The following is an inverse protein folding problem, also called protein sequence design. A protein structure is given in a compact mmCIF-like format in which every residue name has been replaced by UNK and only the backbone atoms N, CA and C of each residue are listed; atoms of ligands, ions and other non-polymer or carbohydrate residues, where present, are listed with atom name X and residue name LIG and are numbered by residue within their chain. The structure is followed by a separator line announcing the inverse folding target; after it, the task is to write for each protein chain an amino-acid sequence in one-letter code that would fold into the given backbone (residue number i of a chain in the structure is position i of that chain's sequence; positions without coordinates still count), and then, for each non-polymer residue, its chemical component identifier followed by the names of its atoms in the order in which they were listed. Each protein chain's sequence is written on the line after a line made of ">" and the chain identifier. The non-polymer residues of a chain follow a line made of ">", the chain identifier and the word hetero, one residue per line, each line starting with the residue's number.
data_IF_899569346043
#
_entry.id   IF_899569346043
#
_cell.length_a   1.000
_cell.length_b   1.000
_cell.length_c   1.000
_cell.angle_alpha   90.00
_cell.angle_beta   90.00
_cell.angle_gamma   90.00
#
_symmetry.space_group_name_H-M   'P 1'
#
loop_
_entity.id
_entity.type
_entity.pdbx_description
1 polymer ?
#
# COMPACT_ATOMS: atom_id res chain seq x y z
N UNK A 1 -10.85 -9.13 -3.37
CA UNK A 1 -10.72 -7.94 -4.01
C UNK A 1 -9.46 -7.79 -4.91
N UNK A 2 -9.84 -7.20 -6.18
CA UNK A 2 -8.60 -6.96 -7.15
C UNK A 2 -7.58 -5.75 -7.27
N UNK A 3 -5.95 -5.80 -7.00
CA UNK A 3 -5.71 -4.41 -7.34
C UNK A 3 -5.05 -4.66 -8.21
N UNK A 4 -3.95 -3.77 -9.10
CA UNK A 4 -2.65 -4.25 -9.85
C UNK A 4 -1.71 -3.48 -9.51
N UNK A 5 -0.59 -4.00 -9.40
CA UNK A 5 0.73 -3.52 -9.41
C UNK A 5 1.79 -3.55 -10.43
N UNK A 6 3.08 -2.43 -10.28
CA UNK A 6 3.58 -2.15 -10.61
C UNK A 6 4.54 -3.15 -10.16
N UNK A 7 5.60 -3.63 -11.72
CA UNK A 7 6.29 -5.31 -11.37
C UNK A 7 7.26 -5.36 -9.81
N UNK A 8 8.03 -4.07 -9.70
CA UNK A 8 9.28 -4.16 -8.65
C UNK A 8 7.94 -4.06 -7.39
N UNK A 9 7.03 -3.43 -7.28
CA UNK A 9 6.00 -3.68 -6.09
C UNK A 9 5.74 -5.04 -5.85
N UNK A 10 4.96 -5.56 -6.95
CA UNK A 10 4.55 -7.20 -7.01
C UNK A 10 5.66 -7.72 -6.48
N UNK A 11 6.80 -7.86 -6.62
CA UNK A 11 8.03 -8.73 -6.55
C UNK A 11 8.31 -8.54 -4.96
N UNK A 12 8.12 -7.31 -4.25
CA UNK A 12 8.26 -6.88 -3.29
C UNK A 12 7.78 -8.22 -2.00
N UNK A 13 6.42 -8.13 -2.34
CA UNK A 13 5.10 -8.47 -2.03
C UNK A 13 4.90 -10.00 -1.99
N UNK A 14 5.31 -10.26 -3.05
CA UNK A 14 6.48 -12.00 -3.60
C UNK A 14 7.26 -12.51 -2.51
N UNK A 15 8.42 -11.16 -2.21
CA UNK A 15 9.39 -11.86 -1.59
C UNK A 15 9.39 -10.94 0.17
N UNK A 16 8.01 -11.25 0.68
CA UNK A 16 7.82 -10.56 1.73
C UNK A 16 7.98 -9.52 2.45
N UNK A 17 9.03 -8.37 1.31
CA UNK A 17 9.53 -7.47 2.16
C UNK A 17 8.61 -6.31 2.25
N UNK A 18 7.96 -6.46 1.52
CA UNK A 18 6.59 -5.52 1.18
C UNK A 18 5.91 -5.58 2.20
N UNK A 19 5.26 -5.37 2.93
CA UNK A 19 4.16 -5.87 4.37
C UNK A 19 2.98 -4.96 4.35
N UNK A 20 3.15 -3.79 3.72
CA UNK A 20 1.81 -3.08 4.18
C UNK A 20 1.73 -2.07 2.50
N UNK A 21 0.71 -2.27 2.45
CA UNK A 21 -0.12 -1.81 0.69
C UNK A 21 -0.45 -0.17 1.66
N UNK A 22 0.04 0.87 0.57
CA UNK A 22 -0.90 2.13 1.09
C UNK A 22 -1.30 2.45 0.31
N UNK A 23 -2.89 3.02 0.20
CA UNK A 23 -4.06 3.49 -0.77
C UNK A 23 -4.63 4.99 0.23
N UNK A 24 -4.98 5.70 -0.65
CA UNK A 24 -5.74 6.31 -0.15
C UNK A 24 -7.31 5.76 0.13
N UNK A 25 -8.05 6.15 1.30
CA UNK A 25 -9.29 5.24 2.24
C UNK A 25 -10.11 5.84 1.30
N UNK A 26 -10.47 5.35 0.15
CA UNK A 26 -11.61 5.27 -1.18
C UNK A 26 -12.48 4.49 -0.61
N UNK A 27 -13.86 4.73 -1.23
CA UNK A 27 -14.98 3.88 -0.80
C UNK A 27 -14.66 2.58 -1.23
N UNK A 28 -13.79 1.97 -2.23
CA UNK A 28 -13.58 0.66 -2.38
C UNK A 28 -12.59 0.04 -1.74
N UNK A 29 -11.49 0.68 -1.13
CA UNK A 29 -10.75 0.17 0.06
C UNK A 29 -11.59 0.22 1.29
N UNK A 30 -12.48 1.60 1.79
CA UNK A 30 -13.18 1.18 2.76
C UNK A 30 -14.02 -0.11 3.31
N UNK A 31 -14.54 -0.70 2.30
CA UNK A 31 -14.77 -2.08 2.22
C UNK A 31 -13.96 -3.40 2.76
N UNK A 32 -12.89 -3.02 3.21
CA UNK A 32 -12.07 -4.31 3.67
C UNK A 32 -12.02 -4.61 4.68
N UNK A 33 -12.29 -5.83 5.07
CA UNK A 33 -11.68 -6.24 6.37
C UNK A 33 -10.86 -7.12 6.58
N UNK A 34 -10.23 -7.17 8.28
CA UNK A 34 -9.20 -7.96 8.52
C UNK A 34 -9.58 -9.84 7.90
N UNK A 35 -8.78 -10.10 7.40
CA UNK A 35 -9.09 -12.01 6.91
C UNK A 35 -9.11 -11.59 5.13
N UNK A 36 -9.79 -10.47 4.62
CA UNK A 36 -10.44 -10.21 3.43
C UNK A 36 -9.10 -10.88 2.54
N UNK A 37 -9.42 -11.41 1.46
CA UNK A 37 -8.37 -11.73 -0.11
C UNK A 37 -8.44 -10.59 -1.24
N UNK A 38 -6.78 -10.24 -0.87
CA UNK A 38 -6.44 -9.39 -2.26
C UNK A 38 -5.69 -10.35 -3.72
N UNK A 39 -6.28 -10.30 -4.57
CA UNK A 39 -5.08 -10.24 -5.60
C UNK A 39 -4.71 -9.07 -5.97
N UNK A 40 -3.13 -9.30 -6.03
CA UNK A 40 -2.81 -8.62 -7.37
C UNK A 40 -2.36 -8.72 -8.19
N UNK A 41 -2.66 -8.12 -9.53
CA UNK A 41 -2.17 -8.61 -10.73
C UNK A 41 -0.47 -7.70 -11.00
N UNK A 42 0.17 -8.18 -11.27
CA UNK A 42 1.61 -7.97 -12.00
C UNK A 42 1.17 -6.62 -13.37
N UNK A 43 1.59 -5.64 -13.46
CA UNK A 43 0.99 -5.15 -15.04
C UNK A 43 2.06 -5.80 -16.00
N UNK A 44 3.04 -6.07 -15.63
CA UNK A 44 4.25 -6.13 -16.42
C UNK A 44 4.16 -7.53 -17.19
N UNK A 45 3.97 -8.50 -16.36
CA UNK A 45 3.72 -10.13 -16.06
C UNK A 45 2.37 -10.93 -16.24
N UNK A 46 1.06 -10.30 -15.62
CA UNK A 46 0.11 -10.82 -15.59
C UNK A 46 -0.08 -11.88 -14.47
N UNK A 47 0.99 -12.11 -14.10
CA UNK A 47 1.22 -13.00 -12.75
C UNK A 47 0.08 -12.59 -11.68
N UNK A 48 -0.23 -13.03 -11.02
CA UNK A 48 -1.25 -12.90 -10.02
C UNK A 48 -0.47 -13.52 -8.73
N UNK A 49 -0.28 -12.62 -7.96
CA UNK A 49 -0.45 -13.30 -6.02
C UNK A 49 -1.76 -13.02 -5.19
N UNK A 50 -2.13 -13.79 -4.58
CA UNK A 50 -3.06 -13.95 -3.78
C UNK A 50 -2.46 -13.61 -2.28
N UNK A 51 -2.94 -12.55 -1.71
CA UNK A 51 -2.35 -12.01 -0.10
C UNK A 51 -4.01 -12.36 0.61
N UNK A 52 -3.42 -12.48 2.26
CA UNK A 52 -4.26 -12.20 2.92
C UNK A 52 -4.23 -10.89 3.49
N UNK A 53 -5.41 -9.76 3.97
CA UNK A 53 -5.34 -8.52 4.59
C UNK A 53 -5.29 -8.96 6.25
N UNK A 54 -4.24 -8.58 6.75
CA UNK A 54 -3.72 -8.93 8.65
C UNK A 54 -3.91 -7.58 9.11
N UNK A 55 -4.31 -6.60 8.83
CA UNK A 55 -4.23 -5.20 9.82
C UNK A 55 -5.04 -3.98 8.69
N UNK A 56 -5.62 -3.40 9.31
CA UNK A 56 -6.41 -2.20 8.54
C UNK A 56 -6.41 -0.48 9.21
N UNK A 57 -4.92 -0.11 9.06
CA UNK A 57 -4.27 1.54 9.88
C UNK A 57 -5.25 2.40 9.40
N UNK A 58 -5.67 3.62 9.68
CA UNK A 58 -6.12 4.59 9.08
C UNK A 58 -5.74 5.54 9.47
N UNK A 59 -4.78 6.65 8.69
CA UNK A 59 -4.17 8.01 9.50
C UNK A 59 -4.93 9.21 8.41
N UNK A 60 -4.70 10.43 8.76
CA UNK A 60 -4.84 11.65 8.39
C UNK A 60 -4.43 12.19 7.12
N UNK A 61 -2.95 11.47 7.17
CA UNK A 61 -1.94 11.99 6.02
C UNK A 61 -0.86 11.00 6.03
N UNK A 62 0.18 10.58 4.71
CA UNK A 62 0.75 10.05 4.15
C UNK A 62 2.08 10.17 5.51
N UNK A 63 2.45 11.57 5.23
CA UNK A 63 3.08 11.33 6.77
C UNK A 63 3.40 10.65 8.10
N UNK A 64 1.81 10.79 8.64
CA UNK A 64 1.99 10.06 9.65
C UNK A 64 1.57 8.55 9.52
N UNK A 65 1.60 7.93 8.33
CA UNK A 65 1.56 6.54 7.82
C UNK A 65 2.79 6.31 7.95
N UNK A 66 4.02 7.18 7.18
CA UNK A 66 5.60 6.73 7.12
C UNK A 66 6.12 7.22 8.12
N UNK A 67 5.72 7.61 9.57
CA UNK A 67 6.54 8.08 10.00
C UNK A 67 5.86 6.50 11.30
N UNK A 68 5.17 5.99 10.98
CA UNK A 68 4.75 4.57 11.31
C UNK A 68 5.10 3.47 11.18
N UNK A 69 5.47 3.21 9.71
CA UNK A 69 6.23 1.77 8.83
C UNK A 69 7.01 2.18 8.15
N UNK A 70 8.27 1.41 8.73
CA UNK A 70 9.24 1.44 7.85
C UNK A 70 9.13 1.89 6.26
N UNK A 71 10.32 2.53 5.40
CA UNK A 71 10.53 2.40 4.45
C UNK A 71 10.58 0.93 3.54
N UNK A 72 11.11 0.34 4.15
CA UNK A 72 10.95 -1.28 3.22
C UNK A 72 9.71 -2.01 3.59
N UNK A 73 8.92 -1.63 5.15
CA UNK A 73 7.41 -2.49 5.11
C UNK A 73 7.02 -1.48 3.58
N UNK A 74 6.66 -0.75 3.42
CA UNK A 74 5.56 0.06 2.24
C UNK A 74 6.52 0.12 0.70
N UNK A 75 7.33 -0.72 0.87
CA UNK A 75 8.17 -0.96 -0.46
C UNK A 75 8.96 0.15 -1.00
N UNK A 76 9.53 1.18 -0.51
CA UNK A 76 10.16 1.85 -0.49
C UNK A 76 11.56 1.63 -0.69
N UNK A 77 12.98 2.23 -1.09
CA UNK A 77 14.08 1.71 -0.85
C UNK A 77 14.32 1.73 0.63
N UNK A 78 15.76 1.15 1.21
CA UNK A 78 16.23 1.74 2.37
C UNK A 78 16.67 2.72 2.66
N UNK A 79 16.08 3.55 3.53
CA UNK A 79 16.78 4.69 3.76
C UNK A 79 15.52 5.78 3.35
N UNK A 80 15.05 5.54 2.79
CA UNK A 80 14.09 6.54 1.82
C UNK A 80 13.81 7.24 2.69
N UNK A 81 14.05 9.14 3.04
CA UNK A 81 13.44 9.76 3.45
C UNK A 81 11.98 9.94 3.76
N UNK A 82 10.78 10.11 5.33
CA UNK A 82 9.65 10.21 4.83
C UNK A 82 9.19 11.44 4.25
N UNK A 83 9.49 12.39 4.07
CA UNK A 83 9.56 13.58 3.19
C UNK A 83 9.16 13.13 1.22
N UNK A 84 10.59 12.36 1.29
CA UNK A 84 10.91 11.32 0.05
C UNK A 84 9.30 10.49 -0.55
N UNK A 85 9.14 9.44 0.38
CA UNK A 85 7.96 8.72 0.46
C UNK A 85 6.78 9.64 0.41
N UNK A 86 6.20 11.10 0.93
CA UNK A 86 4.80 11.40 0.79
C UNK A 86 5.14 12.47 -0.49
N UNK A 87 6.50 13.07 -1.27
CA UNK A 87 6.27 12.73 -2.54
C UNK A 87 6.23 12.22 -3.49
N UNK A 88 6.27 10.92 -3.18
CA UNK A 88 6.31 9.94 -4.45
C UNK A 88 4.71 9.59 -4.30
N UNK A 89 4.21 9.22 -3.55
CA UNK A 89 2.58 9.41 -3.06
C UNK A 89 2.09 10.19 -3.52
N UNK A 90 2.39 11.32 -3.62
CA UNK A 90 1.77 12.96 -4.43
C UNK A 90 1.86 12.92 -5.92
N UNK A 91 2.65 11.98 -6.46
CA UNK A 91 2.73 11.71 -8.02
C UNK A 91 1.70 10.87 -8.22
N UNK A 92 0.70 10.77 -7.73
CA UNK A 92 -0.54 9.40 -7.78
C UNK A 92 -1.38 9.87 -7.10
N UNK A 93 -1.85 10.55 -6.20
CA UNK A 93 -2.49 11.44 -5.21
C UNK A 93 -2.22 12.72 -5.45
N UNK A 94 -3.40 13.73 -5.09
CA UNK A 94 -3.48 14.88 -4.93
C UNK A 94 -3.34 14.94 -3.70
N UNK A 95 -2.67 16.19 -2.88
CA UNK A 95 -2.82 16.76 -1.52
C UNK A 95 -4.34 16.82 -1.46
N UNK A 96 -5.25 17.52 -2.25
CA UNK A 96 -6.35 17.51 -1.79
C UNK A 96 -7.61 16.20 -1.91
N UNK A 97 -6.82 14.85 -2.48
CA UNK A 97 -7.62 13.41 -1.90
C UNK A 97 -7.17 13.07 -0.77
N UNK A 98 -6.11 13.23 -0.50
CA UNK A 98 -5.20 12.87 0.85
C UNK A 98 -6.13 13.31 2.26
N UNK A 99 -6.23 14.58 2.15
CA UNK A 99 -6.93 15.33 2.72
C UNK A 99 -8.52 14.80 3.22
N UNK A 100 -9.19 14.60 1.61
CA UNK A 100 -10.72 14.37 1.64
C UNK A 100 -10.98 12.81 2.24
N UNK A 101 -9.85 11.66 2.09
CA UNK A 101 -10.32 10.97 2.00
C UNK A 101 -9.25 10.06 3.59
N UNK A 102 -8.21 10.51 3.97
CA UNK A 102 -7.49 10.00 4.13
C UNK A 102 -6.58 8.41 3.81
N UNK A 103 -5.84 8.20 4.40
CA UNK A 103 -4.67 7.37 3.89
C UNK A 103 -5.16 6.03 5.21
N UNK A 104 -4.81 4.94 3.94
CA UNK A 104 -5.31 3.72 4.83
C UNK A 104 -3.62 2.91 4.04
N UNK A 105 -3.58 2.43 5.56
CA UNK A 105 -2.44 1.43 5.34
C UNK A 105 -2.87 -0.43 5.19
N UNK A 106 -2.82 -1.18 4.78
CA UNK A 106 -3.81 -2.24 4.28
C UNK A 106 -2.20 -3.28 5.04
N UNK A 107 -2.33 -3.83 6.37
CA UNK A 107 -1.26 -5.44 6.02
C UNK A 107 -1.63 -6.75 5.52
N UNK A 108 -0.15 -6.54 4.56
CA UNK A 108 -1.03 -8.17 3.40
C UNK A 108 -0.07 -9.03 3.97
N UNK A 109 -0.69 -10.07 3.76
CA UNK A 109 0.79 -11.63 4.05
C UNK A 109 0.35 -12.39 2.74
N UNK A 110 1.38 -12.75 1.88
CA UNK A 110 1.27 -13.83 0.56
C UNK A 110 0.85 -15.31 0.77
N UNK A 111 -0.16 -15.59 0.55
CA UNK A 111 -0.52 -16.86 0.89
C UNK A 111 0.08 -18.24 -0.26
#
# INVERSE_FOLDING_TARGET
>A
MNMQLQHDQFMLIENKLKTIEVRLNDAKRRRLTVGDTIVFTDLRTHRQLTTKVTSLDQFTTFQALFNRYSSLQVGSGPQTSVTQMVRDMHTLYSPAQERQLGVLAIGIAPR
#
